data_IF_654766122162
#
_entry.id   IF_654766122162
#
_cell.length_a   1.000
_cell.length_b   1.000
_cell.length_c   1.000
_cell.angle_alpha   90.00
_cell.angle_beta   90.00
_cell.angle_gamma   90.00
#
_symmetry.space_group_name_H-M   'P 1'
#
loop_
_entity.id
_entity.type
_entity.pdbx_description
1 polymer ?
#
# COMPACT_ATOMS: atom_id res chain seq x y z
N UNK A 1 18.94 12.71 7.33
CA UNK A 1 17.89 12.24 6.08
C UNK A 1 18.06 11.63 5.19
N UNK A 2 19.22 11.23 4.51
CA UNK A 2 19.52 10.31 3.98
C UNK A 2 19.58 8.63 4.18
N UNK A 3 19.60 8.70 5.73
CA UNK A 3 19.70 7.49 6.60
C UNK A 3 18.45 7.21 6.83
N UNK A 4 17.41 8.29 7.05
CA UNK A 4 15.98 7.75 7.42
C UNK A 4 15.30 7.29 6.37
N UNK A 5 15.45 7.92 4.74
CA UNK A 5 14.85 7.43 3.69
C UNK A 5 15.24 6.13 3.51
N UNK A 6 17.14 5.90 3.19
CA UNK A 6 17.18 4.83 3.33
C UNK A 6 16.33 3.72 3.56
N UNK A 7 16.35 4.00 5.28
CA UNK A 7 15.72 3.07 6.16
C UNK A 7 14.23 2.49 5.60
N UNK A 8 13.41 3.60 5.91
CA UNK A 8 12.34 3.74 5.40
C UNK A 8 12.14 2.99 4.09
N UNK A 9 12.72 3.30 2.92
CA UNK A 9 12.81 1.93 1.59
C UNK A 9 13.12 0.92 1.94
N UNK A 10 13.56 0.13 2.84
CA UNK A 10 14.45 -0.99 2.95
C UNK A 10 13.19 -1.40 4.17
N UNK A 11 12.31 -1.26 4.63
CA UNK A 11 11.21 -1.38 5.71
C UNK A 11 10.21 -2.00 4.63
N UNK A 12 9.82 -0.97 3.63
CA UNK A 12 8.84 -0.94 2.55
C UNK A 12 8.88 -2.24 1.92
N UNK A 13 10.41 -2.65 1.41
CA UNK A 13 10.47 -3.42 0.88
C UNK A 13 10.75 -5.14 1.64
N UNK A 14 10.41 -5.04 3.03
CA UNK A 14 10.60 -6.01 3.62
C UNK A 14 8.68 -6.26 3.50
N UNK A 15 7.81 -4.96 3.69
CA UNK A 15 6.15 -5.25 3.86
C UNK A 15 5.91 -5.84 2.68
N UNK A 16 6.42 -5.38 1.20
CA UNK A 16 6.07 -5.74 -0.40
C UNK A 16 6.67 -7.49 -0.25
N UNK A 17 7.43 -7.74 0.43
CA UNK A 17 8.22 -9.17 0.59
C UNK A 17 7.05 -10.10 0.98
N UNK A 18 6.41 -9.34 2.43
CA UNK A 18 5.56 -10.13 3.38
C UNK A 18 4.57 -10.02 2.52
N UNK A 19 3.70 -9.49 1.28
CA UNK A 19 2.71 -9.11 0.91
C UNK A 19 2.50 -9.72 -0.08
N UNK A 20 3.94 -10.27 -1.21
CA UNK A 20 3.99 -11.17 -2.06
C UNK A 20 3.99 -12.40 -1.83
N UNK A 21 4.49 -12.91 -0.48
CA UNK A 21 4.80 -14.15 0.07
C UNK A 21 4.19 -15.05 0.89
N UNK A 22 3.24 -14.38 1.94
CA UNK A 22 2.41 -14.80 2.91
C UNK A 22 1.24 -14.98 2.05
N UNK A 23 0.40 -16.02 2.84
CA UNK A 23 -0.89 -16.33 2.53
C UNK A 23 -1.95 -15.90 4.02
N UNK A 24 -1.15 -15.94 5.01
CA UNK A 24 -2.18 -15.37 6.24
C UNK A 24 -2.88 -13.77 6.09
N UNK A 25 -4.20 -14.39 6.18
CA UNK A 25 -4.82 -12.76 6.19
C UNK A 25 -4.75 -12.17 6.85
N UNK A 26 -4.66 -12.15 8.20
CA UNK A 26 -4.24 -11.18 9.21
C UNK A 26 -2.47 -10.06 8.42
N UNK A 27 -1.92 -10.84 7.79
CA UNK A 27 -0.83 -10.66 7.43
C UNK A 27 -1.38 -9.87 6.32
N UNK A 28 -1.65 -10.10 5.66
CA UNK A 28 -2.26 -9.57 4.36
C UNK A 28 -3.09 -8.32 4.43
N UNK A 29 -4.00 -8.21 5.51
CA UNK A 29 -4.60 -6.66 5.95
C UNK A 29 -3.96 -5.41 6.49
N UNK A 30 -2.92 -6.17 7.43
CA UNK A 30 -1.94 -5.24 8.14
C UNK A 30 -0.97 -4.79 6.95
N UNK A 31 0.15 -5.47 6.33
CA UNK A 31 0.72 -5.28 4.65
C UNK A 31 -0.29 -3.84 4.24
N UNK A 32 -1.15 -3.98 3.50
CA UNK A 32 -2.23 -3.37 2.91
C UNK A 32 -2.58 -2.35 3.13
N UNK A 33 -2.50 -2.38 5.11
CA UNK A 33 -3.13 -0.88 5.83
C UNK A 33 -1.42 -0.08 5.96
N UNK A 34 -0.74 -1.04 6.05
CA UNK A 34 0.65 -0.33 6.30
C UNK A 34 1.11 0.88 4.75
N UNK A 35 1.04 -0.34 3.72
CA UNK A 35 1.38 0.55 2.62
C UNK A 35 0.31 1.84 2.59
N UNK A 36 -0.95 1.47 2.94
CA UNK A 36 -1.86 2.77 2.52
C UNK A 36 -1.67 3.80 3.49
N UNK A 37 -1.22 4.13 4.49
CA UNK A 37 -1.03 4.72 5.49
C UNK A 37 0.20 5.38 4.62
N UNK A 38 1.52 4.80 4.63
CA UNK A 38 2.79 5.38 3.73
C UNK A 38 2.38 6.07 2.91
N UNK A 39 1.59 5.57 1.87
CA UNK A 39 1.19 6.71 0.55
C UNK A 39 0.44 7.63 0.91
N UNK A 40 -0.49 7.73 1.86
CA UNK A 40 -1.39 9.12 2.72
C UNK A 40 -0.25 10.18 3.23
N UNK A 41 0.85 9.43 4.21
CA UNK A 41 1.42 10.24 5.32
C UNK A 41 2.41 10.75 4.39
N UNK A 42 3.12 10.40 3.10
CA UNK A 42 4.13 10.45 2.42
C UNK A 42 4.21 10.91 1.11
N UNK A 43 4.79 12.10 0.97
CA UNK A 43 4.28 13.37 -0.26
C UNK A 43 4.81 12.19 -1.63
N UNK A 44 5.92 11.08 -1.38
CA UNK A 44 6.08 10.40 -2.53
C UNK A 44 6.10 9.03 -2.17
N UNK A 45 5.12 8.75 -1.07
CA UNK A 45 4.85 7.48 -1.02
C UNK A 45 4.09 6.32 -2.02
N UNK A 46 3.21 7.58 -2.85
CA UNK A 46 2.58 6.61 -4.08
C UNK A 46 3.38 5.92 -5.31
N UNK A 47 4.25 7.30 -5.23
CA UNK A 47 5.55 6.68 -6.43
C UNK A 47 6.50 5.45 -5.47
N UNK A 48 7.18 5.53 -4.38
CA UNK A 48 7.68 4.47 -4.26
C UNK A 48 7.01 3.10 -3.68
N UNK A 49 5.79 2.85 -3.76
CA UNK A 49 4.98 1.68 -3.90
C UNK A 49 4.75 1.51 -5.07
N UNK A 50 4.86 2.18 -6.20
CA UNK A 50 4.89 2.16 -7.60
C UNK A 50 5.58 1.50 -7.85
N UNK A 51 7.45 1.73 -7.65
CA UNK A 51 8.61 1.90 -7.94
C UNK A 51 8.55 -0.03 -7.49
N UNK A 52 8.51 -0.37 -6.22
CA UNK A 52 8.06 -1.36 -5.39
C UNK A 52 7.56 -2.74 -6.19
N UNK A 53 7.13 -2.18 -7.48
CA UNK A 53 5.82 -3.18 -8.04
C UNK A 53 4.38 -4.08 -7.02
N UNK A 54 4.00 -2.99 -6.36
CA UNK A 54 2.99 -3.69 -5.51
C UNK A 54 1.75 -3.68 -5.66
N UNK A 55 1.70 -2.82 -7.05
CA UNK A 55 0.19 -2.32 -7.22
C UNK A 55 -0.48 -3.90 -7.65
N UNK A 56 -0.10 -4.60 -8.72
CA UNK A 56 -0.94 -5.61 -9.25
C UNK A 56 -0.84 -6.87 -8.11
N UNK A 57 -0.03 -6.79 -6.73
CA UNK A 57 -0.62 -7.69 -5.58
C UNK A 57 -1.62 -7.10 -4.68
N UNK A 58 -1.32 -6.44 -4.76
CA UNK A 58 -2.58 -5.37 -4.17
C UNK A 58 -4.03 -5.24 -5.12
N UNK A 59 -4.00 -5.44 -6.05
CA UNK A 59 -5.36 -5.28 -6.74
C UNK A 59 -5.85 -6.48 -6.55
N UNK A 60 -5.01 -7.56 -7.03
CA UNK A 60 -5.52 -8.95 -6.99
C UNK A 60 -6.28 -9.43 -5.71
N UNK A 61 -5.66 -8.59 -4.29
CA UNK A 61 -6.03 -8.76 -2.84
C UNK A 61 -7.63 -8.31 -2.96
N UNK A 62 -7.70 -7.75 -3.67
CA UNK A 62 -9.09 -6.83 -3.95
C UNK A 62 -10.37 -8.20 -3.81
N UNK A 63 -9.89 -9.45 -4.28
CA UNK A 63 -10.67 -10.42 -4.71
C UNK A 63 -10.66 -11.68 -4.12
N UNK A 64 -9.70 -11.38 -2.73
CA UNK A 64 -9.02 -11.89 -1.57
C UNK A 64 -10.64 -12.52 -0.88
N UNK A 65 -10.65 -14.12 -0.33
CA UNK A 65 -11.63 -14.15 0.32
C UNK A 65 -11.92 -13.98 1.79
N UNK A 66 -11.05 -13.25 2.33
CA UNK A 66 -11.23 -12.68 3.56
C UNK A 66 -11.27 -10.86 3.57
N UNK A 67 -13.20 -10.83 4.15
CA UNK A 67 -13.25 -9.16 3.79
C UNK A 67 -12.59 -8.42 4.16
N UNK A 68 -12.18 -8.70 5.33
CA UNK A 68 -10.78 -7.11 5.93
C UNK A 68 -9.70 -7.32 4.87
N UNK A 69 -8.98 -8.34 4.34
CA UNK A 69 -8.27 -8.44 3.49
C UNK A 69 -8.09 -7.48 1.85
N UNK A 70 -9.97 -7.78 1.63
CA UNK A 70 -10.47 -6.70 0.22
C UNK A 70 -10.70 -5.45 0.72
N UNK A 71 -11.05 -5.47 2.01
CA UNK A 71 -11.58 -3.41 2.34
C UNK A 71 -9.91 -3.01 2.67
N UNK A 72 -9.34 -3.72 3.08
CA UNK A 72 -7.87 -3.07 3.09
C UNK A 72 -7.05 -2.78 1.74
N UNK A 73 -7.48 -3.81 0.75
CA UNK A 73 -6.36 -3.47 -0.27
C UNK A 73 -7.05 -2.93 -1.15
N UNK A 74 -9.01 -2.64 -1.04
CA UNK A 74 -9.51 -1.41 -1.81
C UNK A 74 -8.78 0.26 -1.59
N UNK A 75 -9.27 0.25 -0.09
CA UNK A 75 -8.31 1.28 -0.10
C UNK A 75 -6.85 1.73 0.10
N UNK A 76 -5.78 0.76 0.02
CA UNK A 76 -4.90 1.17 -0.66
C UNK A 76 -4.50 1.16 -1.92
N UNK A 77 -5.25 0.44 -3.08
CA UNK A 77 -5.28 0.86 -4.17
C UNK A 77 -5.90 1.94 -4.49
N UNK A 78 -7.46 2.54 -3.79
CA UNK A 78 -8.01 3.64 -3.90
C UNK A 78 -6.75 5.18 -4.11
N UNK A 79 -5.69 4.62 -3.12
CA UNK A 79 -4.74 5.78 -2.95
C UNK A 79 -3.41 6.20 -3.64
N UNK A 80 -3.31 4.65 -4.14
CA UNK A 80 -2.49 4.24 -5.36
C UNK A 80 -2.64 5.49 -6.65
N UNK A 81 -4.03 4.72 -6.92
CA UNK A 81 -4.80 5.30 -7.95
C UNK A 81 -4.87 6.35 -7.74
N UNK A 82 -5.48 7.60 -6.90
CA UNK A 82 -5.91 8.58 -6.89
C UNK A 82 -4.71 9.31 -6.88
N UNK A 83 -4.54 10.10 -7.84
CA UNK A 83 -3.59 11.80 -7.16
C UNK A 83 -4.73 12.74 -6.11
N UNK A 84 -3.85 13.14 -5.32
CA UNK A 84 -3.82 14.18 -4.79
C UNK A 84 -4.98 15.18 -4.71
N UNK A 85 -4.88 15.58 -6.41
CA UNK A 85 -5.80 16.62 -6.65
C UNK A 85 -6.87 15.69 -7.21
N UNK A 86 -7.24 14.66 -7.37
CA UNK A 86 -8.75 14.39 -7.09
C UNK A 86 -9.23 14.08 -6.02
N UNK A 87 -8.11 12.96 -5.26
CA UNK A 87 -8.78 13.06 -4.00
C UNK A 87 -9.25 14.65 -3.28
N UNK A 88 -8.98 15.71 -3.38
CA UNK A 88 -9.29 16.70 -2.79
C UNK A 88 -10.46 16.91 -3.46
N UNK A 89 -11.04 16.33 -4.93
CA UNK A 89 -12.39 16.79 -5.42
C UNK A 89 -13.53 15.97 -4.95
N UNK A 90 -13.00 14.69 -4.27
CA UNK A 90 -13.46 13.28 -3.87
C UNK A 90 -14.46 13.69 -2.67
N UNK A 91 -13.11 14.63 -1.89
CA UNK A 91 -13.66 15.13 0.05
C UNK A 91 -14.88 16.31 -0.10
N UNK A 92 -15.06 17.19 -1.29
CA UNK A 92 -15.71 18.30 -0.97
C UNK A 92 -17.37 18.07 -1.51
#
# INVERSE_FOLDING_TARGET
>A
MFCLYYFIFQVLRLVVTLLNTSNDAKTLSICCYDLSQFIQNHPSGRMIVLDLKAKGRIMSLMEHDNPEVRREALLCVQKLLLRAKYASYLQS
#
